data_IF_532939507566
#
_entry.id   IF_532939507566
#
_cell.length_a   1.000
_cell.length_b   1.000
_cell.length_c   1.000
_cell.angle_alpha   90.00
_cell.angle_beta   90.00
_cell.angle_gamma   90.00
#
_symmetry.space_group_name_H-M   'P 1'
#
loop_
_entity.id
_entity.type
_entity.pdbx_description
1 polymer ?
#
# COMPACT_ATOMS: atom_id res chain seq x y z
N UNK A 1 36.98 -21.93 35.57
CA UNK A 1 35.77 -21.66 35.15
C UNK A 1 35.76 -20.69 33.96
N UNK A 2 35.17 -21.13 33.16
CA UNK A 2 34.73 -20.40 31.54
C UNK A 2 33.16 -20.01 31.84
N UNK A 3 33.49 -18.73 31.71
CA UNK A 3 32.36 -17.81 31.71
C UNK A 3 32.15 -17.68 30.42
N UNK A 4 31.08 -18.73 29.93
CA UNK A 4 30.44 -18.34 28.50
C UNK A 4 29.34 -17.38 28.59
N UNK A 5 29.42 -15.82 28.16
CA UNK A 5 28.46 -15.00 27.52
C UNK A 5 27.26 -16.10 27.08
N UNK A 6 26.07 -15.57 27.80
CA UNK A 6 25.05 -15.77 26.87
C UNK A 6 24.80 -14.81 25.65
N UNK A 7 24.73 -15.53 24.50
CA UNK A 7 24.67 -15.07 22.73
C UNK A 7 23.00 -14.04 23.43
N UNK A 8 23.32 -12.49 23.28
CA UNK A 8 22.11 -11.65 23.52
C UNK A 8 21.17 -12.08 22.24
N UNK A 9 19.44 -11.99 23.04
CA UNK A 9 18.24 -12.13 22.33
C UNK A 9 18.27 -11.24 20.80
N UNK A 10 18.25 -11.88 20.18
CA UNK A 10 18.14 -10.86 18.29
C UNK A 10 16.51 -10.85 18.29
N UNK A 11 15.88 -9.79 18.61
CA UNK A 11 14.73 -9.99 18.15
C UNK A 11 15.31 -9.40 16.55
N UNK A 12 14.11 -10.22 15.50
CA UNK A 12 14.20 -10.14 14.05
C UNK A 12 12.60 -9.44 14.05
N UNK A 13 12.97 -8.05 13.01
CA UNK A 13 11.89 -7.27 12.91
C UNK A 13 11.67 -7.61 11.33
N UNK A 14 10.92 -7.92 10.93
CA UNK A 14 10.57 -8.86 9.90
C UNK A 14 8.99 -7.58 9.05
N UNK A 15 9.67 -6.78 7.64
CA UNK A 15 8.37 -5.80 7.25
C UNK A 15 6.91 -6.10 6.81
N UNK A 16 6.29 -5.84 7.46
CA UNK A 16 4.56 -6.29 6.80
C UNK A 16 3.90 -5.28 5.62
N UNK A 17 3.55 -5.75 4.36
CA UNK A 17 3.07 -4.99 3.92
C UNK A 17 1.55 -5.56 3.33
N UNK A 18 0.75 -4.41 3.68
CA UNK A 18 -0.72 -4.44 3.56
C UNK A 18 -1.06 -4.05 1.99
N UNK A 19 -1.85 -4.98 1.39
CA UNK A 19 -2.38 -4.66 0.18
C UNK A 19 -3.64 -4.62 0.02
N UNK A 20 -4.06 -3.51 -0.15
CA UNK A 20 -6.16 -3.21 -0.10
C UNK A 20 -6.71 -3.58 -1.04
N UNK A 21 -7.67 -4.47 -0.63
CA UNK A 21 -8.87 -5.29 -2.16
C UNK A 21 -10.03 -4.59 -0.89
N UNK A 22 -10.07 -3.62 -0.11
CA UNK A 22 -12.10 -3.05 0.34
C UNK A 22 -12.61 -2.01 -0.52
N UNK A 23 -12.08 -1.87 -1.65
CA UNK A 23 -12.70 -1.01 -2.28
C UNK A 23 -12.57 -0.62 -4.25
N UNK A 24 -12.51 -2.22 -4.18
CA UNK A 24 -13.16 -3.21 -5.67
C UNK A 24 -11.70 -3.07 -6.31
N UNK A 25 -10.82 -2.74 -6.15
CA UNK A 25 -9.50 -2.78 -6.90
C UNK A 25 -8.84 -3.96 -8.34
N UNK A 26 -9.26 -3.61 -9.38
CA UNK A 26 -9.30 -4.35 -10.45
C UNK A 26 -8.29 -5.09 -10.14
N UNK A 27 -7.18 -5.11 -10.17
CA UNK A 27 -5.83 -5.62 -10.15
C UNK A 27 -5.75 -6.96 -8.96
N UNK A 28 -6.40 -6.24 -7.85
CA UNK A 28 -6.53 -7.57 -6.73
C UNK A 28 -7.72 -8.31 -7.28
N UNK A 29 -8.37 -8.22 -7.37
CA UNK A 29 -9.81 -8.95 -7.41
C UNK A 29 -10.04 -9.60 -9.08
N UNK A 30 -9.63 -9.01 -9.86
CA UNK A 30 -9.77 -9.54 -11.31
C UNK A 30 -8.70 -10.08 -11.98
N UNK A 31 -7.56 -9.57 -11.91
CA UNK A 31 -6.01 -9.99 -12.55
C UNK A 31 -5.51 -10.56 -11.65
N UNK A 32 -5.69 -10.11 -10.53
CA UNK A 32 -4.29 -10.62 -9.11
C UNK A 32 -3.65 -10.10 -9.17
N UNK A 33 -2.66 -10.22 -7.15
CA UNK A 33 -1.98 -9.40 -6.86
C UNK A 33 -0.68 -10.47 -6.88
N UNK A 34 -0.83 -11.32 -7.18
CA UNK A 34 -0.05 -12.41 -6.57
C UNK A 34 1.55 -12.67 -7.11
N UNK A 35 1.62 -12.63 -8.67
CA UNK A 35 3.30 -12.07 -8.86
C UNK A 35 3.91 -11.13 -7.90
N UNK A 36 3.18 -9.69 -7.65
CA UNK A 36 3.93 -8.91 -7.17
C UNK A 36 3.71 -9.24 -5.52
N UNK A 37 3.15 -10.23 -4.91
CA UNK A 37 2.78 -10.56 -3.73
C UNK A 37 4.29 -11.63 -3.27
N UNK A 38 4.30 -12.56 -4.09
CA UNK A 38 5.24 -13.56 -4.40
C UNK A 38 6.38 -12.99 -4.43
N UNK A 39 6.70 -11.92 -5.26
CA UNK A 39 7.72 -11.16 -5.42
C UNK A 39 8.78 -10.46 -4.14
N UNK A 40 7.35 -10.12 -3.52
CA UNK A 40 7.89 -8.85 -2.04
C UNK A 40 8.28 -10.17 -0.94
N UNK A 41 7.75 -11.54 -1.00
CA UNK A 41 7.99 -11.98 -0.11
C UNK A 41 9.02 -13.31 -0.48
N UNK A 42 9.49 -13.69 -1.70
CA UNK A 42 10.73 -14.21 -2.17
C UNK A 42 12.08 -13.20 -2.14
N UNK A 43 12.06 -12.24 -2.73
CA UNK A 43 13.12 -11.37 -3.45
C UNK A 43 13.29 -10.52 -2.02
N UNK A 44 12.62 -9.85 -0.96
CA UNK A 44 12.61 -8.93 -0.03
C UNK A 44 12.60 -9.52 1.51
N UNK A 45 11.78 -10.79 1.38
CA UNK A 45 11.82 -11.65 2.92
C UNK A 45 10.50 -10.93 3.83
N UNK A 46 9.58 -10.55 3.00
CA UNK A 46 8.56 -9.42 4.15
C UNK A 46 7.47 -10.14 3.95
N UNK A 47 6.53 -10.13 4.86
CA UNK A 47 5.42 -11.14 4.57
C UNK A 47 4.06 -9.65 3.99
N UNK A 48 3.11 -10.50 3.41
CA UNK A 48 2.39 -9.83 2.45
C UNK A 48 1.05 -9.87 2.85
N UNK A 49 0.45 -9.21 3.31
CA UNK A 49 -1.33 -9.54 3.95
C UNK A 49 -2.50 -9.18 2.64
N UNK A 50 -3.60 -9.25 2.25
CA UNK A 50 -4.71 -8.53 1.24
C UNK A 50 -5.61 -8.00 2.49
N UNK A 51 -6.13 -7.04 2.47
CA UNK A 51 -7.13 -6.63 3.31
C UNK A 51 -8.36 -6.55 2.64
N UNK A 52 -9.34 -6.82 3.22
CA UNK A 52 -10.83 -6.39 2.34
C UNK A 52 -11.84 -5.48 3.59
N UNK A 53 -11.02 -4.95 4.70
CA UNK A 53 -11.95 -4.16 5.80
C UNK A 53 -11.09 -3.22 5.63
N UNK A 54 -12.60 -2.29 6.02
CA UNK A 54 -12.33 -0.55 6.54
C UNK A 54 -10.61 -0.18 6.88
N UNK A 55 -10.22 1.15 5.91
CA UNK A 55 -8.69 1.19 6.60
C UNK A 55 -8.59 1.91 7.60
N UNK A 56 -8.84 1.51 8.88
CA UNK A 56 -8.61 2.36 9.96
C UNK A 56 -6.98 2.36 10.35
N UNK A 57 -6.59 3.85 11.23
CA UNK A 57 -5.15 3.87 11.77
C UNK A 57 -4.90 2.73 12.41
N UNK A 58 -5.48 2.55 13.20
CA UNK A 58 -5.72 1.21 14.12
C UNK A 58 -4.65 -0.34 13.23
N UNK A 59 -5.43 -0.26 12.21
CA UNK A 59 -4.90 -1.16 11.11
C UNK A 59 -3.70 -0.68 10.66
N UNK A 60 -3.63 0.42 10.53
CA UNK A 60 -2.70 0.53 9.18
C UNK A 60 -1.39 0.60 10.08
N UNK A 61 -1.03 0.96 11.00
CA UNK A 61 -0.01 0.83 11.99
C UNK A 61 0.90 -0.31 12.47
N UNK A 62 0.07 -1.51 12.23
CA UNK A 62 0.20 -2.73 12.31
C UNK A 62 1.40 -3.12 11.01
N UNK A 63 1.40 -2.06 9.98
CA UNK A 63 2.56 -2.16 8.85
C UNK A 63 3.40 -1.22 8.59
N UNK A 64 4.14 -1.84 7.62
CA UNK A 64 5.21 -1.17 7.39
C UNK A 64 4.80 -0.47 6.32
N UNK A 65 4.43 -0.86 5.04
CA UNK A 65 3.95 -0.62 4.00
C UNK A 65 2.42 -0.60 3.44
N UNK A 66 1.53 -0.16 3.12
CA UNK A 66 0.18 0.00 2.66
C UNK A 66 0.62 0.43 0.92
N UNK A 67 -0.19 -0.69 0.79
CA UNK A 67 -0.27 -0.51 -1.22
C UNK A 67 -1.74 -0.42 -1.57
N UNK A 68 -2.15 0.72 -2.45
CA UNK A 68 -3.28 1.17 -2.71
C UNK A 68 -3.37 0.95 -4.57
N UNK A 69 -3.92 0.19 -4.98
CA UNK A 69 -3.89 0.00 -6.36
C UNK A 69 -5.42 0.41 -6.81
N UNK A 70 -5.43 1.83 -7.46
CA UNK A 70 -6.12 1.99 -8.31
C UNK A 70 -8.06 1.61 -7.74
N UNK A 71 -8.76 2.22 -6.28
CA UNK A 71 -9.85 2.28 -5.81
C UNK A 71 -11.12 2.36 -6.41
N UNK A 72 -11.55 1.63 -6.76
CA UNK A 72 -12.91 1.57 -7.83
C UNK A 72 -14.19 2.24 -7.54
N UNK A 73 -13.99 2.16 -5.54
CA UNK A 73 -15.18 2.91 -4.72
C UNK A 73 -14.21 3.95 -4.24
N UNK A 74 -14.67 5.03 -3.95
CA UNK A 74 -14.47 5.88 -3.33
C UNK A 74 -14.10 5.74 -1.64
N UNK A 75 -12.79 5.82 -1.28
CA UNK A 75 -12.33 6.26 0.34
C UNK A 75 -13.21 7.22 0.86
N UNK A 76 -13.60 6.52 2.08
CA UNK A 76 -14.19 7.40 3.09
C UNK A 76 -13.68 8.67 3.47
N UNK A 77 -13.62 9.61 3.72
CA UNK A 77 -12.70 10.43 4.73
C UNK A 77 -12.23 10.20 5.86
N UNK A 78 -13.24 9.32 6.18
CA UNK A 78 -12.42 8.48 7.66
C UNK A 78 -11.23 7.59 7.33
N UNK A 79 -10.74 6.99 6.17
CA UNK A 79 -10.25 6.73 5.86
C UNK A 79 -8.98 7.11 4.84
N UNK A 80 -9.21 8.37 4.19
CA UNK A 80 -8.32 9.29 3.66
C UNK A 80 -7.78 9.47 4.76
N UNK A 81 -8.14 10.12 5.89
CA UNK A 81 -7.81 10.67 7.19
C UNK A 81 -7.22 9.51 7.94
N UNK A 82 -7.35 8.49 8.09
CA UNK A 82 -6.44 7.13 8.87
C UNK A 82 -5.03 7.17 8.11
N UNK A 83 -5.14 7.03 5.98
CA UNK A 83 -3.54 6.51 5.93
C UNK A 83 -2.95 7.79 5.86
N UNK A 84 -3.42 9.52 5.87
CA UNK A 84 -2.54 10.50 5.77
C UNK A 84 -2.09 10.44 7.29
N UNK A 85 -2.81 10.10 8.25
CA UNK A 85 -1.99 10.02 9.63
C UNK A 85 -0.98 8.95 9.64
N UNK A 86 -1.00 7.98 9.28
CA UNK A 86 -0.17 6.56 8.87
C UNK A 86 1.02 7.28 8.74
N UNK A 87 0.89 7.58 7.29
CA UNK A 87 2.08 8.41 6.54
C UNK A 87 2.96 9.19 7.20
N UNK A 88 2.63 9.97 8.43
CA UNK A 88 2.85 11.49 9.05
C UNK A 88 3.10 10.67 10.43
N UNK A 89 2.89 9.52 10.51
CA UNK A 89 3.52 8.74 11.04
C UNK A 89 4.52 7.80 11.41
N UNK A 90 5.30 8.06 10.04
CA UNK A 90 6.33 7.18 9.07
C UNK A 90 5.68 5.66 8.27
N UNK A 91 4.53 5.52 8.26
CA UNK A 91 4.43 4.63 7.21
C UNK A 91 4.50 5.16 5.43
N UNK A 92 5.02 3.51 4.87
CA UNK A 92 5.19 3.66 3.64
C UNK A 92 3.68 3.37 3.09
N UNK A 93 3.56 4.41 2.29
CA UNK A 93 2.16 4.42 0.81
C UNK A 93 2.98 4.14 -0.71
N UNK A 94 2.92 3.19 -0.63
CA UNK A 94 2.85 2.49 -2.37
C UNK A 94 1.06 3.21 -2.89
N UNK A 95 0.86 4.17 -4.16
CA UNK A 95 -0.53 4.01 -4.13
C UNK A 95 -0.10 4.09 -5.86
N UNK A 96 -0.56 3.48 -6.85
CA UNK A 96 -0.86 3.65 -7.97
C UNK A 96 -2.27 4.01 -8.66
N UNK A 97 -2.03 5.07 -9.66
CA UNK A 97 -3.57 5.06 -10.32
C UNK A 97 -3.58 3.84 -12.17
N UNK A 98 -4.15 4.24 -13.00
CA UNK A 98 -4.46 4.00 -14.12
C UNK A 98 -4.60 4.44 -15.28
N UNK A 99 -5.22 4.02 -16.60
CA UNK A 99 -5.33 4.93 -17.59
C UNK A 99 -6.57 5.72 -17.28
N UNK A 100 -6.49 6.98 -18.29
CA UNK A 100 -7.65 7.90 -17.43
C UNK A 100 -9.10 7.45 -17.48
N UNK A 101 -9.35 6.49 -18.21
CA UNK A 101 -10.72 6.12 -18.63
C UNK A 101 -11.32 5.05 -17.10
N UNK A 102 -10.11 4.88 -16.37
CA UNK A 102 -10.51 3.67 -15.33
C UNK A 102 -10.26 4.19 -14.26
N UNK A 103 -8.90 5.19 -14.03
CA UNK A 103 -8.56 5.69 -12.89
C UNK A 103 -9.52 6.86 -11.97
N UNK A 104 -9.65 6.19 -10.55
CA UNK A 104 -10.86 7.42 -9.94
C UNK A 104 -9.58 8.33 -8.98
N UNK A 105 -9.16 9.25 -9.81
CA UNK A 105 -8.39 10.26 -9.90
C UNK A 105 -8.58 10.99 -8.58
N UNK A 106 -9.91 11.20 -8.23
CA UNK A 106 -10.83 11.68 -7.01
C UNK A 106 -10.40 11.16 -5.90
N UNK A 107 -10.32 10.35 -5.51
CA UNK A 107 -10.31 9.21 -3.94
C UNK A 107 -8.76 8.79 -4.44
N UNK A 108 -7.77 8.66 -5.34
CA UNK A 108 -6.69 8.95 -5.15
C UNK A 108 -6.04 10.20 -5.22
N UNK A 109 -6.50 11.60 -5.51
CA UNK A 109 -5.73 12.58 -5.05
C UNK A 109 -6.21 13.22 -3.64
N UNK A 110 -7.51 12.33 -3.14
CA UNK A 110 -8.39 13.23 -1.82
C UNK A 110 -7.18 12.19 -0.80
N UNK A 111 -6.38 11.17 -0.91
CA UNK A 111 -5.02 10.53 0.18
C UNK A 111 -3.94 11.54 -0.20
N UNK A 112 -3.06 11.92 -1.34
CA UNK A 112 -1.62 12.48 -1.72
C UNK A 112 -2.02 14.18 -1.77
N UNK A 113 -3.28 14.47 -2.33
CA UNK A 113 -3.09 16.17 -2.48
C UNK A 113 -2.68 17.14 -1.92
N UNK A 114 -2.59 17.11 -0.35
CA UNK A 114 -1.88 17.82 0.67
C UNK A 114 -0.59 17.02 1.19
N UNK A 115 -0.11 16.62 -0.21
CA UNK A 115 1.48 16.14 -0.10
C UNK A 115 2.12 17.01 -1.33
N UNK A 116 1.47 17.20 -2.13
CA UNK A 116 2.17 18.37 -3.37
C UNK A 116 1.33 17.27 -5.06
N UNK A 117 1.72 16.21 -4.32
CA UNK A 117 1.23 15.00 -5.27
C UNK A 117 -0.27 15.12 -6.14
N UNK A 118 -0.58 15.29 -7.48
CA UNK A 118 -1.45 14.79 -7.93
C UNK A 118 -1.71 13.83 -9.68
N UNK A 119 -2.34 13.10 -9.23
CA UNK A 119 -2.83 12.26 -10.25
C UNK A 119 -4.00 13.01 -11.25
N UNK A 120 -3.48 12.93 -12.18
CA UNK A 120 -3.96 13.60 -13.42
C UNK A 120 -5.28 12.27 -13.91
N UNK A 121 -6.20 12.92 -14.81
CA UNK A 121 -6.88 12.02 -15.77
C UNK A 121 -6.24 12.40 -17.01
N UNK A 122 -4.79 11.52 -17.40
CA UNK A 122 -4.28 11.48 -18.76
C UNK A 122 -3.72 9.93 -19.10
N UNK A 123 -3.22 9.69 -20.19
CA UNK A 123 -2.49 8.89 -20.92
C UNK A 123 -1.54 9.24 -21.27
N UNK A 124 -0.52 8.12 -21.28
CA UNK A 124 0.92 8.76 -22.26
C UNK A 124 1.16 7.55 -22.88
N UNK A 125 1.46 7.72 -24.22
CA UNK A 125 1.16 7.31 -25.13
C UNK A 125 2.85 7.17 -26.03
N UNK A 126 3.40 6.56 -26.51
CA UNK A 126 4.35 6.45 -27.47
C UNK A 126 4.34 7.23 -28.50
N UNK A 127 5.09 7.95 -28.73
CA UNK A 127 5.61 8.81 -30.48
C UNK A 127 4.94 7.89 -31.48
N UNK A 128 4.15 7.52 -31.96
CA UNK A 128 3.61 6.19 -32.64
C UNK A 128 4.83 6.58 -33.99
N UNK A 129 6.02 5.71 -34.66
CA UNK A 129 6.74 6.40 -35.63
C UNK A 129 6.14 5.59 -36.66
#
# INVERSE_FOLDING_TARGET
>A
ETNMTQPGNITITITKVLIDASHGQYYVEEVGVNGLAEKIKSDLGWEVEINKLPLTYDLLKEYDVVIILNPKEDLTPNEVAALQEYVENGGGLFIAGDWYKYSNVESLNAVVEKYGIKFNADELMDDDV
#
